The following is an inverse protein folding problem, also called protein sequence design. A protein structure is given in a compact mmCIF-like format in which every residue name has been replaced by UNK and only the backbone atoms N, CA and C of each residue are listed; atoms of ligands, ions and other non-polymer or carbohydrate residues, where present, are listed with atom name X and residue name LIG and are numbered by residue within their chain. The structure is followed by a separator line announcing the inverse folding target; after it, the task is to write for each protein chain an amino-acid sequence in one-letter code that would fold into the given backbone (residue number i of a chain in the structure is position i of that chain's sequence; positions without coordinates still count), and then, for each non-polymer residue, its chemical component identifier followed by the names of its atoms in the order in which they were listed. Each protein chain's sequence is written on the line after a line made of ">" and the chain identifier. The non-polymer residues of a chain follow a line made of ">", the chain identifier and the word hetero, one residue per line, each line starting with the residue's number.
data_IF_777306459920
#
_entry.id   IF_777306459920
#
_cell.length_a   1.000
_cell.length_b   1.000
_cell.length_c   1.000
_cell.angle_alpha   90.00
_cell.angle_beta   90.00
_cell.angle_gamma   90.00
#
_symmetry.space_group_name_H-M   'P 1'
#
loop_
_entity.id
_entity.type
_entity.pdbx_description
1 polymer ?
#
# COMPACT_ATOMS: atom_id res chain seq x y z
N UNK A 1 -46.77 -13.88 47.39
CA UNK A 1 -48.05 -13.34 47.55
C UNK A 1 -49.20 -12.47 46.85
N UNK A 2 -49.63 -13.25 46.56
CA UNK A 2 -50.95 -12.89 45.38
C UNK A 2 -51.85 -11.79 46.07
N UNK A 3 -52.28 -10.92 45.14
CA UNK A 3 -53.67 -10.64 44.25
C UNK A 3 -53.77 -8.86 43.75
N UNK A 4 -54.13 -9.40 42.77
CA UNK A 4 -55.02 -9.23 41.81
C UNK A 4 -56.28 -8.06 41.53
N UNK A 5 -55.97 -7.71 40.31
CA UNK A 5 -56.87 -7.78 38.87
C UNK A 5 -58.28 -6.50 39.16
N UNK A 6 -58.24 -6.33 37.97
CA UNK A 6 -58.88 -6.45 36.47
C UNK A 6 -59.32 -5.63 35.51
N UNK A 7 -58.87 -5.37 34.31
CA UNK A 7 -59.88 -5.25 33.59
C UNK A 7 -61.03 -4.23 32.97
N UNK A 8 -61.00 -3.54 31.26
CA UNK A 8 -61.49 -3.72 30.48
C UNK A 8 -61.45 -2.59 29.35
N UNK A 9 -60.93 -2.93 28.09
CA UNK A 9 -61.43 -3.61 26.86
C UNK A 9 -62.84 -2.90 26.53
N UNK A 10 -62.19 -2.26 25.19
CA UNK A 10 -63.42 -1.91 24.48
C UNK A 10 -62.97 -0.61 23.35
N UNK A 11 -62.85 -0.95 22.30
CA UNK A 11 -63.16 -0.93 21.20
C UNK A 11 -64.58 -0.14 20.32
N UNK A 12 -63.71 0.28 19.36
CA UNK A 12 -64.25 0.39 17.71
C UNK A 12 -65.56 1.97 17.75
N UNK A 13 -65.10 2.27 16.48
CA UNK A 13 -65.89 3.02 15.35
C UNK A 13 -66.57 4.58 15.80
N UNK A 14 -66.93 5.57 15.07
CA UNK A 14 -66.78 5.57 13.53
C UNK A 14 -66.83 7.33 13.24
N UNK A 15 -66.17 7.85 12.09
CA UNK A 15 -66.97 8.76 10.99
C UNK A 15 -68.00 9.67 11.78
N UNK A 16 -67.08 11.12 11.35
CA UNK A 16 -68.23 11.94 10.29
C UNK A 16 -67.59 12.96 9.59
N UNK A 17 -67.87 13.46 8.50
CA UNK A 17 -67.67 14.14 7.32
C UNK A 17 -68.14 15.39 7.95
N UNK A 18 -66.90 16.63 7.41
CA UNK A 18 -67.47 18.05 6.61
C UNK A 18 -67.25 18.31 5.25
N UNK A 19 -67.85 18.25 4.69
CA UNK A 19 -67.66 19.32 3.28
C UNK A 19 -67.59 20.55 3.20
N UNK A 20 -66.59 21.70 2.66
CA UNK A 20 -66.70 22.63 1.75
C UNK A 20 -65.06 22.95 1.50
N UNK A 21 -64.64 23.65 0.42
CA UNK A 21 -65.56 24.03 -1.03
C UNK A 21 -64.19 24.31 -1.83
N UNK A 22 -64.37 23.98 -3.07
CA UNK A 22 -63.08 23.93 -4.31
C UNK A 22 -62.62 25.64 -4.22
N UNK A 23 -61.10 25.83 -4.31
CA UNK A 23 -60.91 27.27 -4.76
C UNK A 23 -59.67 26.59 -6.01
N UNK A 24 -59.78 26.86 -7.56
CA UNK A 24 -59.41 26.24 -8.24
C UNK A 24 -57.77 26.96 -8.25
N UNK A 25 -56.49 25.99 -7.80
CA UNK A 25 -55.09 26.77 -8.61
C UNK A 25 -54.76 25.94 -9.63
N UNK A 26 -54.48 26.62 -10.54
CA UNK A 26 -54.15 25.58 -11.84
C UNK A 26 -52.65 24.69 -11.61
N UNK A 27 -52.62 23.74 -11.99
CA UNK A 27 -50.80 23.04 -12.50
C UNK A 27 -50.12 23.32 -12.96
N UNK A 28 -49.32 23.86 -12.25
CA UNK A 28 -47.85 24.29 -13.21
C UNK A 28 -47.90 23.14 -14.50
N UNK A 29 -48.08 23.73 -15.99
CA UNK A 29 -47.29 22.97 -17.23
C UNK A 29 -46.62 22.38 -17.23
N UNK A 30 -45.88 21.04 -17.27
CA UNK A 30 -44.89 20.87 -17.89
C UNK A 30 -44.37 21.86 -19.10
N UNK A 31 -42.71 21.99 -18.76
CA UNK A 31 -41.93 22.76 -19.42
C UNK A 31 -42.30 22.33 -20.78
N UNK A 32 -42.47 22.78 -22.11
CA UNK A 32 -42.96 22.37 -24.01
C UNK A 32 -40.94 22.00 -23.93
N UNK A 33 -40.14 21.29 -24.13
CA UNK A 33 -39.44 21.30 -25.32
C UNK A 33 -39.67 21.83 -26.64
N UNK A 34 -39.22 22.68 -26.91
CA UNK A 34 -39.21 23.41 -28.63
C UNK A 34 -38.29 22.25 -29.53
N UNK A 35 -39.35 21.22 -30.10
CA UNK A 35 -38.91 20.36 -31.00
C UNK A 35 -38.88 21.13 -32.22
N UNK A 36 -37.97 21.85 -32.69
CA UNK A 36 -37.71 22.28 -34.27
C UNK A 36 -38.11 20.86 -34.93
N UNK A 37 -38.95 21.04 -36.29
CA UNK A 37 -39.68 19.93 -36.88
C UNK A 37 -38.87 19.32 -37.57
N UNK A 38 -37.08 19.61 -37.60
CA UNK A 38 -36.50 18.65 -38.40
C UNK A 38 -36.03 17.32 -37.10
N UNK A 39 -36.42 17.24 -36.16
CA UNK A 39 -36.24 16.11 -35.04
C UNK A 39 -37.41 15.24 -35.22
N UNK A 40 -38.29 15.33 -35.91
CA UNK A 40 -39.48 14.05 -36.43
C UNK A 40 -39.53 13.12 -36.96
N UNK A 41 -38.25 12.84 -37.62
CA UNK A 41 -37.78 12.21 -38.81
C UNK A 41 -36.97 11.72 -39.13
N UNK A 42 -36.29 10.97 -38.15
CA UNK A 42 -35.05 10.01 -37.91
C UNK A 42 -34.72 9.41 -36.29
N UNK A 43 -35.63 9.21 -35.31
CA UNK A 43 -35.73 9.06 -34.33
C UNK A 43 -35.33 7.30 -34.43
N UNK A 44 -33.44 7.24 -34.86
CA UNK A 44 -32.91 6.09 -35.48
C UNK A 44 -31.96 5.59 -35.31
N UNK A 45 -30.40 5.10 -34.65
CA UNK A 45 -29.43 5.44 -34.77
C UNK A 45 -29.04 4.23 -35.72
N UNK A 46 -28.64 4.49 -37.09
CA UNK A 46 -28.99 4.06 -38.31
C UNK A 46 -28.15 2.34 -38.05
N UNK A 47 -27.07 2.29 -37.26
CA UNK A 47 -26.04 1.69 -36.89
C UNK A 47 -27.08 0.03 -36.46
N UNK A 48 -27.99 0.49 -35.77
CA UNK A 48 -28.98 -0.67 -35.79
C UNK A 48 -29.45 -1.80 -36.72
N UNK A 49 -29.53 -1.08 -38.29
CA UNK A 49 -29.86 -1.68 -39.66
C UNK A 49 -28.62 -2.00 -40.01
N UNK A 50 -27.33 -2.31 -39.69
CA UNK A 50 -26.33 -2.68 -39.55
C UNK A 50 -26.41 -4.52 -39.67
N UNK A 51 -26.17 -5.37 -40.18
CA UNK A 51 -25.71 -7.06 -39.57
C UNK A 51 -24.98 -6.55 -38.74
N UNK A 52 -24.55 -7.77 -37.18
CA UNK A 52 -23.58 -7.55 -36.24
C UNK A 52 -22.22 -8.04 -37.01
N UNK A 53 -22.04 -8.69 -38.32
CA UNK A 53 -21.00 -8.98 -38.82
C UNK A 53 -20.35 -7.38 -39.29
N UNK A 54 -21.14 -7.03 -40.19
CA UNK A 54 -20.75 -5.45 -40.56
C UNK A 54 -19.95 -4.38 -39.56
N UNK A 55 -21.12 -4.61 -38.45
CA UNK A 55 -20.54 -4.07 -37.28
C UNK A 55 -19.18 -4.03 -36.31
N UNK A 56 -18.93 -5.53 -35.96
CA UNK A 56 -18.16 -6.14 -35.72
C UNK A 56 -16.13 -6.02 -36.79
N UNK A 57 -17.08 -5.91 -38.08
CA UNK A 57 -15.66 -5.44 -39.78
C UNK A 57 -15.38 -4.31 -38.82
N UNK A 58 -16.18 -3.04 -38.64
CA UNK A 58 -15.85 -1.86 -38.60
C UNK A 58 -15.00 -1.78 -37.77
N UNK A 59 -15.77 -2.54 -36.62
CA UNK A 59 -15.02 -2.17 -35.37
C UNK A 59 -13.32 -3.13 -35.02
N UNK A 60 -13.23 -4.28 -35.88
CA UNK A 60 -11.83 -4.57 -36.32
C UNK A 60 -10.68 -3.67 -37.11
N UNK A 61 -11.15 -2.56 -37.30
CA UNK A 61 -10.46 -1.76 -38.23
C UNK A 61 -10.46 -0.41 -37.39
N UNK A 62 -10.48 -0.46 -35.60
CA UNK A 62 -10.17 0.54 -34.55
C UNK A 62 -9.50 -0.27 -34.29
N UNK A 63 -8.38 0.42 -33.40
CA UNK A 63 -8.24 0.77 -31.74
C UNK A 63 -8.37 0.73 -30.65
N UNK A 64 -7.70 -0.44 -29.92
CA UNK A 64 -8.72 -0.38 -28.36
C UNK A 64 -9.17 1.24 -27.87
N UNK A 65 -8.27 2.02 -27.82
CA UNK A 65 -8.92 3.49 -27.58
C UNK A 65 -10.21 4.22 -28.15
N UNK A 66 -9.95 3.78 -29.94
CA UNK A 66 -10.73 4.30 -30.45
C UNK A 66 -12.24 3.59 -30.56
N UNK A 67 -12.53 2.72 -30.19
CA UNK A 67 -13.59 1.41 -29.61
C UNK A 67 -13.97 1.98 -28.62
N UNK A 68 -13.04 2.38 -27.52
CA UNK A 68 -13.38 3.17 -26.23
C UNK A 68 -14.08 4.08 -26.21
N UNK A 69 -13.65 5.34 -27.17
CA UNK A 69 -14.41 6.35 -27.17
C UNK A 69 -15.88 6.34 -28.02
N UNK A 70 -15.74 5.32 -28.76
CA UNK A 70 -17.29 4.94 -29.94
C UNK A 70 -18.01 4.44 -29.13
N UNK A 71 -17.73 3.89 -27.88
CA UNK A 71 -18.73 3.08 -26.83
C UNK A 71 -19.15 3.96 -26.57
N UNK A 72 -19.02 5.49 -26.05
CA UNK A 72 -19.38 6.50 -25.34
C UNK A 72 -20.87 6.82 -26.13
N UNK A 73 -20.80 6.85 -27.59
CA UNK A 73 -21.48 7.89 -28.53
C UNK A 73 -23.34 7.54 -28.05
N UNK A 74 -23.73 6.26 -27.68
CA UNK A 74 -25.04 5.71 -27.51
C UNK A 74 -25.06 4.64 -26.59
N UNK A 75 -26.07 4.45 -26.20
CA UNK A 75 -26.34 3.18 -24.90
C UNK A 75 -26.37 1.75 -26.16
N UNK A 76 -26.86 1.82 -27.02
CA UNK A 76 -26.88 0.87 -27.89
C UNK A 76 -25.63 0.27 -28.50
N UNK A 77 -24.63 1.28 -29.35
CA UNK A 77 -23.22 1.51 -29.43
C UNK A 77 -22.86 0.75 -28.16
N UNK A 78 -22.79 1.33 -27.07
CA UNK A 78 -22.19 0.49 -25.65
C UNK A 78 -22.61 -1.36 -25.84
N UNK A 79 -23.95 -1.08 -25.90
CA UNK A 79 -24.20 -2.53 -25.85
C UNK A 79 -23.60 -3.54 -26.68
N UNK A 80 -23.64 -3.00 -28.02
CA UNK A 80 -22.96 -3.69 -29.18
C UNK A 80 -21.59 -4.15 -29.17
N UNK A 81 -20.65 -3.00 -28.83
CA UNK A 81 -19.22 -3.35 -27.88
C UNK A 81 -19.09 -4.05 -27.30
N UNK A 82 -19.72 -4.28 -26.01
CA UNK A 82 -19.33 -5.33 -24.71
C UNK A 82 -19.83 -6.40 -25.54
N UNK A 83 -20.95 -6.25 -26.64
CA UNK A 83 -21.37 -7.69 -27.18
C UNK A 83 -19.96 -8.34 -27.81
N UNK A 84 -19.77 -7.45 -28.98
CA UNK A 84 -18.01 -7.35 -29.71
C UNK A 84 -16.79 -7.52 -29.04
N UNK A 85 -16.51 -6.78 -27.62
CA UNK A 85 -15.56 -7.80 -26.89
C UNK A 85 -15.38 -8.57 -26.25
N UNK A 86 -16.95 -9.29 -26.01
CA UNK A 86 -17.33 -10.08 -25.42
C UNK A 86 -16.68 -12.22 -26.32
N UNK A 87 -16.69 -11.74 -27.67
CA UNK A 87 -16.54 -12.78 -28.42
C UNK A 87 -14.95 -13.33 -28.23
N UNK A 88 -14.87 -14.63 -28.66
CA UNK A 88 -13.82 -14.98 -28.52
C UNK A 88 -12.73 -14.88 -29.94
N UNK A 89 -13.18 -14.28 -30.79
CA UNK A 89 -12.39 -13.71 -31.91
C UNK A 89 -11.92 -12.41 -31.40
N UNK A 90 -12.38 -11.80 -30.89
CA UNK A 90 -11.82 -10.07 -30.24
C UNK A 90 -10.77 -10.82 -28.83
N UNK A 91 -11.92 -12.00 -28.18
CA UNK A 91 -10.14 -12.01 -26.97
C UNK A 91 -9.30 -12.75 -27.48
N UNK A 92 -9.06 -13.48 -28.23
CA UNK A 92 -8.04 -14.05 -28.67
C UNK A 92 -7.35 -13.06 -29.89
N UNK A 93 -7.43 -11.93 -30.32
CA UNK A 93 -6.75 -10.74 -31.54
C UNK A 93 -6.25 -9.88 -30.32
N UNK A 94 -7.19 -9.51 -29.18
CA UNK A 94 -6.82 -8.17 -28.12
C UNK A 94 -6.79 -8.61 -26.74
N UNK A 95 -6.30 -9.56 -26.32
CA UNK A 95 -5.78 -10.22 -25.11
C UNK A 95 -4.35 -10.42 -25.19
N UNK A 96 -3.59 -9.72 -25.22
CA UNK A 96 -2.27 -10.12 -25.33
C UNK A 96 -2.05 -11.36 -23.78
N UNK A 97 -1.86 -12.31 -24.62
CA UNK A 97 -0.65 -13.40 -23.42
C UNK A 97 0.51 -13.30 -23.50
N UNK A 98 1.09 -12.49 -24.33
CA UNK A 98 2.57 -12.52 -24.45
C UNK A 98 3.16 -11.71 -23.22
N UNK A 99 3.81 -12.00 -21.76
CA UNK A 99 4.04 -11.35 -20.62
C UNK A 99 5.84 -11.24 -20.69
N UNK A 100 6.57 -12.41 -21.55
CA UNK A 100 7.62 -13.00 -20.96
C UNK A 100 8.30 -12.27 -22.53
N UNK A 101 9.05 -10.60 -22.04
CA UNK A 101 9.29 -10.16 -23.50
C UNK A 101 10.87 -10.06 -22.72
N UNK A 102 12.14 -10.25 -23.93
CA UNK A 102 13.10 -10.60 -23.51
C UNK A 102 13.88 -8.58 -23.45
N UNK A 103 12.71 -7.82 -24.48
CA UNK A 103 13.00 -6.21 -24.63
C UNK A 103 12.56 -5.23 -23.80
N UNK A 104 12.86 -4.57 -23.17
CA UNK A 104 12.44 -3.19 -22.54
C UNK A 104 11.23 -2.60 -23.68
N UNK A 105 11.48 -2.10 -24.93
CA UNK A 105 10.53 -1.51 -25.45
C UNK A 105 9.13 -2.31 -25.52
N UNK A 106 9.04 -3.83 -25.79
CA UNK A 106 7.87 -4.66 -25.89
C UNK A 106 7.24 -4.99 -24.44
N UNK A 107 7.89 -4.75 -23.92
CA UNK A 107 7.19 -4.18 -22.48
C UNK A 107 6.65 -2.99 -22.03
N UNK A 108 6.87 -2.03 -22.70
CA UNK A 108 6.36 -0.38 -22.65
C UNK A 108 4.90 -0.53 -23.46
N UNK A 109 5.37 -1.01 -24.37
CA UNK A 109 4.05 -1.90 -25.57
C UNK A 109 3.07 -2.42 -25.03
N UNK A 110 3.22 -3.40 -24.02
CA UNK A 110 2.21 -4.08 -23.77
C UNK A 110 1.39 -3.52 -22.73
N UNK A 111 2.58 -2.72 -21.91
CA UNK A 111 1.80 -2.21 -20.55
C UNK A 111 0.83 -0.93 -21.06
N UNK A 112 1.28 -0.53 -22.10
CA UNK A 112 0.63 0.69 -22.61
C UNK A 112 -0.94 0.37 -23.04
N UNK A 113 -0.91 -1.17 -23.81
CA UNK A 113 -1.83 -1.88 -24.69
C UNK A 113 -2.90 -1.88 -23.17
N UNK A 114 -2.56 -2.78 -21.96
CA UNK A 114 -3.41 -3.10 -20.88
C UNK A 114 -4.00 -1.61 -20.03
N UNK A 115 -3.26 -0.69 -20.41
CA UNK A 115 -3.78 1.13 -20.14
C UNK A 115 -5.28 1.24 -21.22
N UNK A 116 -4.89 0.99 -22.47
CA UNK A 116 -6.52 1.22 -23.49
C UNK A 116 -7.37 0.19 -23.19
N UNK A 117 -6.81 -1.13 -22.58
CA UNK A 117 -8.18 -1.96 -22.44
C UNK A 117 -8.71 -1.28 -21.20
N UNK A 118 -8.04 -1.00 -20.14
CA UNK A 118 -8.30 -0.36 -19.01
C UNK A 118 -9.46 0.80 -19.23
N UNK A 119 -9.27 1.97 -19.94
CA UNK A 119 -10.20 2.84 -20.55
C UNK A 119 -10.99 2.42 -21.31
N UNK A 120 -11.24 1.75 -22.29
CA UNK A 120 -12.24 0.91 -22.89
C UNK A 120 -13.09 0.01 -21.78
N UNK A 121 -12.72 -1.13 -21.06
CA UNK A 121 -13.72 -1.31 -19.96
C UNK A 121 -14.28 -0.33 -19.15
N UNK A 122 -13.56 0.68 -18.96
CA UNK A 122 -14.35 1.45 -17.96
C UNK A 122 -15.27 2.26 -18.30
N UNK A 123 -15.20 2.82 -19.63
CA UNK A 123 -16.00 3.62 -20.62
C UNK A 123 -17.24 2.61 -20.91
N UNK A 124 -17.03 1.48 -21.63
CA UNK A 124 -18.09 0.26 -22.27
C UNK A 124 -19.16 -0.29 -21.10
N UNK A 125 -18.33 -0.26 -19.84
CA UNK A 125 -19.40 -0.62 -18.36
C UNK A 125 -20.14 0.26 -17.50
N UNK A 126 -19.86 1.78 -18.00
CA UNK A 126 -20.22 2.72 -17.09
C UNK A 126 -21.51 2.68 -16.56
N UNK A 127 -22.18 2.06 -17.33
CA UNK A 127 -23.68 2.28 -16.94
C UNK A 127 -24.16 0.79 -16.12
N UNK A 128 -23.06 0.09 -15.30
CA UNK A 128 -23.38 -1.32 -14.97
C UNK A 128 -23.10 -1.10 -13.35
N UNK A 129 -24.03 -1.49 -12.60
CA UNK A 129 -23.43 -1.45 -11.35
C UNK A 129 -22.33 -2.55 -11.05
N UNK A 130 -21.52 -1.66 -10.28
CA UNK A 130 -19.83 -1.97 -9.31
C UNK A 130 -19.81 -3.28 -9.75
N UNK A 131 -20.35 -4.16 -8.93
CA UNK A 131 -20.47 -5.57 -8.80
C UNK A 131 -20.91 -6.54 -10.43
N UNK A 132 -21.68 -6.28 -10.94
CA UNK A 132 -21.38 -6.31 -11.99
C UNK A 132 -20.69 -6.17 -13.23
N UNK A 133 -20.29 -4.93 -13.46
CA UNK A 133 -18.70 -4.49 -14.10
C UNK A 133 -17.70 -5.22 -13.62
N UNK A 134 -17.95 -5.43 -12.69
CA UNK A 134 -16.35 -6.27 -12.13
C UNK A 134 -16.21 -7.44 -12.58
N UNK A 135 -17.77 -8.54 -12.10
CA UNK A 135 -17.72 -9.74 -12.99
C UNK A 135 -17.58 -9.99 -13.88
N UNK A 136 -18.11 -9.01 -15.33
CA UNK A 136 -17.87 -8.98 -16.46
C UNK A 136 -16.51 -8.69 -16.70
N UNK A 137 -15.77 -7.80 -16.60
CA UNK A 137 -14.77 -7.49 -16.40
C UNK A 137 -13.42 -8.55 -16.14
N UNK A 138 -13.75 -9.08 -15.05
CA UNK A 138 -12.48 -10.14 -14.47
C UNK A 138 -12.57 -11.44 -15.30
N UNK A 139 -14.04 -11.96 -15.56
CA UNK A 139 -14.08 -13.03 -16.57
C UNK A 139 -13.58 -12.90 -18.14
N UNK A 140 -13.18 -11.52 -18.48
CA UNK A 140 -12.52 -11.62 -19.57
C UNK A 140 -10.72 -11.85 -19.61
N UNK A 141 -10.60 -11.56 -18.89
CA UNK A 141 -9.33 -12.19 -18.02
C UNK A 141 -8.82 -13.32 -17.52
N UNK A 142 -9.80 -13.85 -17.09
CA UNK A 142 -9.71 -14.91 -16.59
C UNK A 142 -8.79 -16.16 -16.76
N UNK A 143 -8.69 -16.24 -18.20
CA UNK A 143 -7.61 -17.17 -18.89
C UNK A 143 -6.43 -17.11 -19.26
N UNK A 144 -6.30 -15.52 -18.50
CA UNK A 144 -4.65 -15.49 -18.40
C UNK A 144 -3.64 -15.73 -17.29
N UNK A 145 -2.93 -16.26 -17.66
CA UNK A 145 -2.47 -17.49 -16.57
C UNK A 145 -1.33 -16.60 -15.86
N UNK A 146 -0.89 -15.33 -16.19
CA UNK A 146 0.20 -14.47 -16.10
C UNK A 146 -0.71 -13.54 -14.70
N UNK A 147 -1.59 -13.67 -14.64
CA UNK A 147 -2.70 -12.60 -13.96
C UNK A 147 -3.14 -13.15 -12.73
N UNK A 148 -2.85 -14.34 -12.29
CA UNK A 148 -3.36 -15.50 -11.32
C UNK A 148 -1.71 -15.66 -10.94
N UNK A 149 -2.17 -15.77 -9.35
CA UNK A 149 -0.91 -15.97 -8.73
C UNK A 149 -0.63 -17.45 -8.66
N UNK A 150 0.58 -17.77 -8.71
CA UNK A 150 1.19 -18.86 -8.41
C UNK A 150 1.40 -20.05 -9.56
N UNK A 151 0.38 -19.29 -10.86
CA UNK A 151 0.31 -20.00 -12.39
C UNK A 151 1.19 -19.84 -13.26
N UNK A 152 2.42 -18.17 -13.04
CA UNK A 152 3.47 -18.20 -13.76
C UNK A 152 4.80 -17.82 -12.89
N UNK A 153 5.62 -18.91 -13.39
CA UNK A 153 6.83 -19.23 -13.06
C UNK A 153 8.17 -17.69 -13.34
N UNK A 154 7.96 -17.27 -14.47
CA UNK A 154 8.68 -16.84 -15.27
C UNK A 154 9.19 -15.75 -14.79
N UNK A 155 10.92 -16.02 -14.22
CA UNK A 155 11.23 -14.12 -14.37
C UNK A 155 10.85 -12.63 -14.82
N UNK A 156 10.90 -12.17 -14.28
CA UNK A 156 10.95 -10.80 -15.16
C UNK A 156 9.49 -10.48 -16.20
N UNK A 157 8.34 -11.64 -15.70
CA UNK A 157 7.31 -11.39 -16.25
C UNK A 157 6.36 -9.79 -16.03
N UNK A 158 5.68 -8.97 -17.15
CA UNK A 158 5.30 -7.78 -16.71
C UNK A 158 3.85 -8.00 -17.27
N UNK A 159 2.94 -9.61 -16.72
CA UNK A 159 1.80 -9.56 -15.90
C UNK A 159 1.02 -9.18 -15.15
N UNK A 160 1.98 -9.30 -14.13
CA UNK A 160 1.10 -8.17 -13.00
C UNK A 160 1.27 -7.04 -13.07
N UNK A 161 2.28 -6.22 -13.70
CA UNK A 161 2.33 -4.81 -13.57
C UNK A 161 1.23 -4.53 -14.88
N UNK A 162 1.28 -5.15 -15.62
CA UNK A 162 0.56 -4.60 -16.57
C UNK A 162 -1.71 -4.96 -16.36
N UNK A 163 -1.52 -5.37 -15.53
CA UNK A 163 -2.92 -5.62 -14.58
C UNK A 163 -3.19 -4.83 -13.55
N UNK A 164 -1.98 -4.38 -12.83
CA UNK A 164 -1.92 -3.19 -11.89
C UNK A 164 -2.07 -2.32 -12.49
N UNK A 165 -1.68 -1.73 -13.96
CA UNK A 165 -1.87 -0.52 -14.51
C UNK A 165 -3.35 -0.45 -15.56
N UNK A 166 -4.21 -1.94 -15.67
CA UNK A 166 -5.29 -1.85 -16.35
C UNK A 166 -6.22 -1.60 -14.91
N UNK A 167 -5.99 -2.16 -14.09
CA UNK A 167 -6.67 -1.69 -12.73
C UNK A 167 -6.83 -0.61 -12.14
N UNK A 168 -5.71 0.23 -12.19
CA UNK A 168 -5.70 1.59 -11.77
C UNK A 168 -6.64 2.42 -13.00
N UNK A 169 -6.21 1.97 -14.21
CA UNK A 169 -6.95 2.80 -15.42
C UNK A 169 -8.57 3.00 -15.32
N UNK A 170 -8.58 1.36 -14.93
CA UNK A 170 -10.34 1.21 -15.04
C UNK A 170 -11.19 2.12 -13.43
N UNK A 171 -10.21 1.86 -12.55
CA UNK A 171 -10.97 2.86 -11.12
C UNK A 171 -10.68 4.10 -11.21
N UNK A 172 -9.79 4.70 -12.26
CA UNK A 172 -9.29 6.22 -12.06
C UNK A 172 -10.71 7.18 -11.92
N UNK A 173 -10.51 7.63 -10.81
CA UNK A 173 -11.51 8.45 -10.24
C UNK A 173 -12.99 8.31 -10.21
N UNK A 174 -12.89 6.70 -9.30
CA UNK A 174 -13.77 6.48 -8.53
C UNK A 174 -13.79 6.54 -6.75
N UNK A 175 -14.84 6.95 -6.53
CA UNK A 175 -14.48 7.01 -4.88
C UNK A 175 -13.80 6.07 -3.97
N UNK A 176 -13.54 6.35 -2.65
CA UNK A 176 -13.35 5.16 -1.58
C UNK A 176 -14.53 4.20 -1.41
N UNK A 177 -15.07 4.60 -1.71
CA UNK A 177 -16.61 3.18 -1.00
C UNK A 177 -16.12 2.21 -2.47
N UNK A 178 -16.09 2.92 -3.79
CA UNK A 178 -16.34 1.91 -4.48
C UNK A 178 -14.71 0.97 -4.70
N UNK A 179 -13.81 1.59 -4.61
CA UNK A 179 -12.50 1.79 -4.31
C UNK A 179 -12.27 0.25 -3.06
N UNK A 180 -13.13 0.64 -2.20
CA UNK A 180 -12.83 -0.65 -1.19
C UNK A 180 -14.41 -1.82 -1.80
N UNK A 181 -14.73 -1.58 -2.49
CA UNK A 181 -16.00 -2.71 -3.20
C UNK A 181 -14.69 -3.47 -4.45
N UNK A 182 -14.12 -2.81 -4.72
CA UNK A 182 -13.15 -3.33 -5.74
C UNK A 182 -11.97 -4.48 -5.03
N UNK A 183 -11.30 -3.55 -3.93
CA UNK A 183 -10.15 -4.52 -3.16
C UNK A 183 -10.84 -5.91 -2.69
N UNK A 184 -11.93 -5.50 -2.11
CA UNK A 184 -13.05 -7.15 -1.92
C UNK A 184 -13.32 -7.80 -2.42
N UNK A 185 -13.82 -7.39 -4.03
CA UNK A 185 -13.59 -8.33 -5.29
C UNK A 185 -12.61 -9.02 -5.80
N UNK A 186 -11.41 -8.46 -5.73
CA UNK A 186 -9.51 -8.82 -6.20
C UNK A 186 -9.31 -9.77 -5.00
N UNK A 187 -9.13 -9.65 -3.59
CA UNK A 187 -9.48 -10.69 -2.70
C UNK A 187 -10.21 -11.57 -2.56
N UNK A 188 -11.38 -11.94 -3.06
CA UNK A 188 -12.38 -12.68 -3.10
C UNK A 188 -11.73 -13.60 -4.64
N UNK A 189 -11.12 -12.88 -5.34
CA UNK A 189 -11.15 -13.48 -6.79
C UNK A 189 -10.12 -14.63 -6.77
N UNK A 190 -8.93 -13.68 -6.14
CA UNK A 190 -7.85 -14.36 -5.94
C UNK A 190 -7.41 -15.51 -4.90
N UNK A 191 -8.59 -15.00 -3.62
CA UNK A 191 -8.15 -15.99 -2.31
C UNK A 191 -6.89 -14.79 -1.77
N UNK A 192 -6.49 -13.56 -1.72
CA UNK A 192 -5.37 -13.00 -1.16
C UNK A 192 -5.63 -13.27 0.23
N UNK A 193 -6.61 -13.05 0.87
CA UNK A 193 -6.12 -12.87 2.64
C UNK A 193 -5.82 -14.38 2.89
N UNK A 194 -6.50 -15.31 2.30
CA UNK A 194 -6.27 -17.01 2.66
C UNK A 194 -4.25 -17.27 2.38
N UNK A 195 -3.96 -16.86 1.15
CA UNK A 195 -2.81 -16.72 0.80
C UNK A 195 -1.50 -15.88 1.46
N UNK A 196 -2.04 -14.87 2.57
CA UNK A 196 -1.14 -13.62 2.85
C UNK A 196 -1.20 -14.68 4.42
N UNK A 197 -2.57 -15.35 5.30
CA UNK A 197 -2.46 -16.18 5.54
C UNK A 197 -1.21 -16.86 5.95
N UNK A 198 -1.17 -18.12 5.06
CA UNK A 198 -0.48 -18.46 4.43
C UNK A 198 0.77 -18.39 4.93
N UNK A 199 1.02 -17.14 4.08
CA UNK A 199 2.68 -17.04 3.97
C UNK A 199 3.04 -16.09 5.53
N UNK A 200 2.50 -15.74 5.83
CA UNK A 200 2.67 -14.96 7.95
C UNK A 200 2.35 -16.14 8.59
N UNK A 201 1.55 -17.25 8.26
CA UNK A 201 2.15 -18.06 9.48
C UNK A 201 3.31 -19.18 9.19
N UNK A 202 3.50 -18.96 8.16
CA UNK A 202 4.64 -19.87 7.28
C UNK A 202 5.83 -19.92 7.96
N UNK A 203 6.84 -20.98 8.36
CA UNK A 203 8.17 -20.99 8.84
C UNK A 203 8.77 -20.13 7.65
N UNK A 204 9.92 -18.95 8.40
CA UNK A 204 10.54 -18.72 7.65
C UNK A 204 11.57 -19.58 6.19
N UNK A 205 12.02 -19.18 5.11
CA UNK A 205 12.96 -19.96 4.04
C UNK A 205 11.87 -21.06 3.06
N UNK A 206 10.60 -21.92 4.08
CA UNK A 206 9.85 -22.46 3.22
C UNK A 206 9.26 -22.56 2.29
N UNK A 207 8.42 -21.31 2.32
CA UNK A 207 7.60 -21.12 1.13
C UNK A 207 7.97 -19.43 0.00
N UNK A 208 9.36 -19.87 0.07
CA UNK A 208 10.43 -18.52 -0.27
C UNK A 208 9.24 -17.69 -1.80
N UNK A 209 8.89 -19.00 -2.86
CA UNK A 209 8.21 -18.34 -4.26
C UNK A 209 6.93 -17.74 -3.44
N UNK A 210 5.99 -18.76 -2.79
CA UNK A 210 4.94 -17.99 -2.51
C UNK A 210 4.53 -16.86 -1.78
N UNK A 211 5.96 -16.50 -1.20
CA UNK A 211 5.98 -15.31 -0.37
C UNK A 211 6.31 -14.02 -1.76
N UNK A 212 7.36 -14.31 -2.56
CA UNK A 212 7.73 -13.68 -3.73
C UNK A 212 6.50 -12.83 -4.88
N UNK A 213 5.44 -14.22 -4.81
CA UNK A 213 4.64 -13.71 -5.92
C UNK A 213 3.51 -13.40 -5.52
N UNK A 214 3.19 -13.46 -3.87
CA UNK A 214 2.43 -12.66 -3.08
C UNK A 214 2.94 -11.54 -3.00
N UNK A 215 4.02 -11.01 -2.76
CA UNK A 215 4.90 -9.83 -2.86
C UNK A 215 4.86 -8.91 -4.56
N UNK A 216 5.01 -9.63 -5.36
CA UNK A 216 4.54 -9.37 -6.98
C UNK A 216 3.27 -8.69 -7.02
N UNK A 217 2.50 -9.82 -6.69
CA UNK A 217 1.19 -9.68 -6.73
C UNK A 217 0.50 -7.91 -6.46
N UNK A 218 0.48 -7.71 -4.52
CA UNK A 218 0.23 -6.74 -4.16
C UNK A 218 1.05 -5.71 -4.31
N UNK A 219 2.59 -5.55 -4.58
CA UNK A 219 3.27 -4.76 -5.27
C UNK A 219 2.73 -4.24 -6.24
N UNK A 220 2.77 -4.75 -7.38
CA UNK A 220 2.40 -4.47 -9.08
C UNK A 220 1.38 -4.56 -9.31
N UNK A 221 0.16 -5.03 -8.37
CA UNK A 221 -1.23 -4.70 -8.76
C UNK A 221 -1.84 -3.62 -7.97
N UNK A 222 -1.87 -3.89 -6.58
CA UNK A 222 -2.30 -2.83 -5.57
C UNK A 222 -1.48 -1.63 -5.01
N UNK A 223 -0.25 -1.49 -5.09
CA UNK A 223 0.78 -1.09 -4.36
C UNK A 223 1.17 0.74 -5.41
N UNK A 224 2.25 -0.41 -6.41
CA UNK A 224 3.50 0.50 -6.99
C UNK A 224 2.49 1.25 -8.35
N UNK A 225 1.69 0.80 -8.89
CA UNK A 225 1.08 1.57 -9.74
C UNK A 225 0.19 3.21 -9.95
N UNK A 226 -0.10 3.71 -7.97
CA UNK A 226 -0.02 4.91 -8.01
C UNK A 226 0.80 5.60 -8.00
N UNK A 227 0.27 6.66 -8.46
CA UNK A 227 1.60 8.27 -8.88
C UNK A 227 0.98 8.72 -7.34
N UNK A 228 -0.05 8.56 -6.64
CA UNK A 228 -0.96 9.37 -5.63
C UNK A 228 -0.55 8.89 -3.97
N UNK A 229 0.40 9.64 -3.28
CA UNK A 229 0.83 8.52 -2.03
C UNK A 229 -0.27 8.17 -1.43
N UNK A 230 -1.55 9.31 -1.20
CA UNK A 230 -2.54 8.48 -0.53
C UNK A 230 -3.46 7.55 -1.00
N UNK A 231 -3.25 7.29 -2.51
CA UNK A 231 -4.08 6.27 -2.88
C UNK A 231 -3.14 4.70 -2.48
N UNK A 232 -1.59 4.92 -2.95
CA UNK A 232 -1.16 3.96 -2.39
C UNK A 232 -1.27 3.63 -0.25
N UNK A 233 -1.73 4.69 0.77
CA UNK A 233 -1.71 4.64 1.41
C UNK A 233 -3.27 3.99 1.96
N UNK A 234 -4.31 4.28 1.03
CA UNK A 234 -5.77 3.24 1.44
C UNK A 234 -5.39 2.08 0.59
N UNK A 235 -4.31 1.06 -0.58
CA UNK A 235 -4.32 0.61 -0.58
C UNK A 235 -3.67 -0.67 0.28
N UNK A 236 -2.34 0.01 0.92
CA UNK A 236 -1.77 -0.60 2.06
C UNK A 236 -2.33 -0.64 3.14
N UNK A 237 -3.59 0.51 3.66
CA UNK A 237 -4.62 0.11 4.67
C UNK A 237 -5.22 -1.28 4.58
N UNK A 238 -5.63 -0.91 3.30
CA UNK A 238 -6.74 -2.49 3.60
C UNK A 238 -6.14 -3.77 3.14
N UNK A 239 -5.12 -3.87 2.78
CA UNK A 239 -4.30 -4.80 2.91
C UNK A 239 -4.06 -5.59 4.78
N UNK A 240 -3.34 -3.90 5.33
CA UNK A 240 -2.85 -4.52 6.53
C UNK A 240 -4.10 -5.16 7.70
N UNK A 241 -5.24 -4.02 7.33
CA UNK A 241 -6.46 -4.00 8.46
C UNK A 241 -7.03 -5.06 8.68
N UNK A 242 -7.07 -6.13 8.40
CA UNK A 242 -7.83 -7.66 8.43
C UNK A 242 -6.86 -8.07 9.72
N UNK A 243 -5.75 -7.76 9.73
CA UNK A 243 -4.62 -8.62 9.97
C UNK A 243 -4.12 -8.09 11.66
N UNK A 244 -3.98 -8.82 13.14
CA UNK A 244 -3.33 -8.59 14.13
C UNK A 244 -1.85 -7.68 13.90
N UNK A 245 -1.62 -7.01 14.93
CA UNK A 245 0.17 -5.85 15.00
C UNK A 245 1.11 -6.72 14.51
N UNK A 246 1.18 -7.93 14.67
CA UNK A 246 2.07 -9.23 14.55
C UNK A 246 2.16 -9.18 12.93
N UNK A 247 0.88 -9.88 12.37
CA UNK A 247 0.97 -10.23 11.16
C UNK A 247 1.54 -8.81 10.42
N UNK A 248 0.37 -7.48 10.56
CA UNK A 248 0.90 -6.61 9.75
C UNK A 248 2.69 -6.34 9.63
N UNK A 249 3.04 -6.33 10.72
CA UNK A 249 4.55 -6.21 10.89
C UNK A 249 5.09 -7.21 9.76
N UNK A 250 5.25 -8.87 9.99
CA UNK A 250 5.01 -9.71 9.38
C UNK A 250 4.90 -9.57 7.51
N UNK A 251 3.61 -8.91 7.12
CA UNK A 251 3.04 -9.02 5.93
C UNK A 251 3.96 -7.01 5.34
N UNK A 252 4.12 -6.48 6.22
CA UNK A 252 5.17 -5.44 5.66
C UNK A 252 6.30 -5.89 5.56
N UNK A 253 6.95 -6.88 6.15
CA UNK A 253 8.24 -7.09 6.22
C UNK A 253 7.92 -8.17 4.50
N UNK A 254 7.23 -8.65 4.50
CA UNK A 254 7.41 -9.53 3.40
C UNK A 254 7.12 -8.54 1.80
N UNK A 255 6.45 -7.60 2.04
CA UNK A 255 6.32 -6.51 0.95
C UNK A 255 6.82 -6.04 0.57
N UNK A 256 8.03 -5.27 1.43
CA UNK A 256 8.87 -3.93 1.41
C UNK A 256 10.11 -4.71 2.35
N UNK A 257 10.66 -5.87 2.14
CA UNK A 257 11.82 -5.83 3.43
C UNK A 257 12.56 -6.26 2.37
N UNK A 258 14.02 -6.24 2.30
CA UNK A 258 14.97 -6.63 1.66
C UNK A 258 14.89 -7.94 0.63
N UNK A 259 15.03 -7.66 -0.39
CA UNK A 259 15.53 -9.13 -1.47
C UNK A 259 16.99 -9.26 -1.96
N UNK A 260 17.06 -10.31 -1.55
CA UNK A 260 18.90 -10.89 -2.04
C UNK A 260 18.46 -10.97 -3.71
N UNK A 261 19.91 -11.20 -4.24
CA UNK A 261 19.93 -11.25 -5.45
C UNK A 261 19.43 -12.12 -6.41
N UNK A 262 18.77 -13.42 -5.80
CA UNK A 262 18.09 -14.46 -6.31
C UNK A 262 16.85 -14.21 -5.90
N UNK A 263 16.05 -12.58 -5.59
CA UNK A 263 14.97 -12.63 -5.50
C UNK A 263 14.35 -13.21 -4.52
N UNK A 264 15.08 -13.73 -3.32
CA UNK A 264 14.08 -14.13 -1.98
C UNK A 264 14.49 -13.00 -1.09
N UNK A 265 13.74 -13.17 -0.05
CA UNK A 265 14.17 -12.65 1.65
C UNK A 265 14.89 -12.58 1.95
N UNK A 266 15.78 -11.65 2.00
CA UNK A 266 16.80 -11.42 2.65
C UNK A 266 16.76 -10.86 4.28
N UNK A 267 15.76 -12.08 4.76
CA UNK A 267 15.57 -12.01 6.45
C UNK A 267 16.56 -12.24 6.99
N UNK A 268 17.25 -13.09 6.65
CA UNK A 268 18.92 -13.63 7.60
C UNK A 268 19.74 -12.08 7.48
N UNK A 269 20.04 -11.56 6.97
CA UNK A 269 20.91 -10.38 6.85
C UNK A 269 20.15 -9.18 7.69
N UNK A 270 18.90 -9.39 7.57
CA UNK A 270 18.41 -7.96 8.91
C UNK A 270 19.17 -8.60 10.30
N UNK A 271 19.16 -9.47 10.33
CA UNK A 271 19.67 -10.63 11.65
C UNK A 271 21.49 -10.30 11.56
N UNK A 272 21.25 -11.01 10.67
CA UNK A 272 23.69 -11.22 11.19
C UNK A 272 24.23 -10.14 10.68
N UNK A 273 24.15 -8.57 9.73
CA UNK A 273 24.99 -8.05 9.53
C UNK A 273 24.02 -6.93 9.51
N UNK A 274 24.98 -6.07 9.39
CA UNK A 274 24.76 -4.05 8.65
C UNK A 274 23.97 -4.30 7.19
N UNK A 275 22.77 -3.57 7.22
CA UNK A 275 22.29 -3.61 5.94
C UNK A 275 22.93 -2.16 5.01
N UNK A 276 22.92 -1.79 3.74
CA UNK A 276 23.32 -0.76 3.22
C UNK A 276 21.91 0.35 3.52
N UNK A 277 21.84 1.40 3.21
CA UNK A 277 20.49 2.04 3.62
C UNK A 277 19.41 1.69 2.11
N UNK A 278 20.15 1.89 0.89
CA UNK A 278 18.76 0.81 -0.47
C UNK A 278 18.02 -0.20 0.17
N UNK A 279 18.44 -1.09 0.68
CA UNK A 279 17.93 -2.37 1.35
C UNK A 279 16.81 -2.14 2.07
N UNK A 280 16.82 -0.91 3.29
CA UNK A 280 15.67 -0.95 4.24
C UNK A 280 15.11 0.58 3.50
N UNK A 281 15.48 1.54 2.14
CA UNK A 281 14.74 2.39 2.11
C UNK A 281 13.02 1.96 1.79
N UNK A 282 12.44 1.03 0.91
CA UNK A 282 11.64 0.39 0.50
C UNK A 282 10.46 0.41 1.61
N UNK A 283 10.75 -0.05 2.67
CA UNK A 283 10.16 -0.40 3.83
C UNK A 283 10.05 0.95 4.71
N UNK A 284 11.31 2.15 4.85
CA UNK A 284 10.73 3.14 5.45
C UNK A 284 9.87 4.08 4.75
N UNK A 285 10.04 4.17 3.28
CA UNK A 285 8.85 4.35 2.44
C UNK A 285 7.54 4.20 2.70
N UNK A 286 7.18 2.93 2.81
CA UNK A 286 5.69 2.21 3.34
C UNK A 286 5.72 2.85 5.25
N UNK A 287 6.79 2.63 6.26
CA UNK A 287 5.66 3.73 7.70
C UNK A 287 5.91 4.82 7.27
N UNK A 288 6.36 5.61 6.59
CA UNK A 288 6.64 7.28 6.50
C UNK A 288 5.02 7.61 5.90
N UNK A 289 4.47 6.57 4.38
CA UNK A 289 3.82 6.63 4.18
C UNK A 289 2.33 6.19 4.88
N UNK A 290 2.52 5.69 5.55
CA UNK A 290 1.53 5.07 6.68
C UNK A 290 1.26 6.30 7.86
N UNK A 291 2.29 6.73 8.35
CA UNK A 291 2.72 8.06 9.57
C UNK A 291 2.19 9.23 8.61
N UNK A 292 2.17 9.80 7.70
CA UNK A 292 2.32 10.88 6.91
C UNK A 292 0.22 11.31 7.63
N UNK A 293 -0.91 10.77 7.62
CA UNK A 293 -2.00 10.91 8.38
C UNK A 293 -2.30 10.89 9.66
N UNK A 294 -1.33 11.00 10.52
CA UNK A 294 -1.63 10.53 11.58
C UNK A 294 -1.50 11.66 12.90
N UNK A 295 -1.64 13.19 12.24
CA UNK A 295 -1.33 14.32 13.26
C UNK A 295 -2.80 14.81 13.37
N UNK A 296 -4.17 13.60 13.15
CA UNK A 296 -5.62 14.14 13.66
C UNK A 296 -6.21 12.65 14.67
N UNK A 297 -5.71 12.32 14.83
CA UNK A 297 -5.76 10.54 16.10
C UNK A 297 -4.30 10.38 17.13
N UNK A 298 -3.85 10.83 18.05
CA UNK A 298 -3.04 9.44 19.13
C UNK A 298 -3.35 7.98 19.22
N UNK A 299 -4.50 7.56 18.57
CA UNK A 299 -4.84 5.93 19.19
C UNK A 299 -4.34 5.28 17.45
N UNK A 300 -3.84 5.99 15.97
CA UNK A 300 -2.60 5.10 15.49
C UNK A 300 -1.78 5.44 15.29
N UNK A 301 -0.83 6.58 15.74
CA UNK A 301 0.85 6.43 16.29
C UNK A 301 0.88 5.18 17.44
N UNK A 302 0.31 5.36 18.34
CA UNK A 302 0.96 3.76 19.23
C UNK A 302 0.84 2.50 18.29
N UNK A 303 -0.50 2.24 17.36
CA UNK A 303 -0.45 1.19 16.79
C UNK A 303 0.80 0.91 15.95
N UNK A 304 1.63 2.25 15.06
CA UNK A 304 2.47 2.19 14.02
C UNK A 304 3.26 1.75 14.91
N UNK A 305 3.93 2.26 15.93
CA UNK A 305 4.98 2.20 17.01
C UNK A 305 4.83 0.63 17.65
N UNK A 306 3.84 0.11 17.79
CA UNK A 306 3.42 -1.15 18.10
C UNK A 306 3.76 -2.28 17.00
N UNK A 307 3.23 -2.18 15.64
CA UNK A 307 3.48 -2.42 14.68
C UNK A 307 5.57 -2.58 13.89
N UNK A 308 6.10 -1.03 14.58
CA UNK A 308 7.85 -1.00 14.52
C UNK A 308 8.00 -1.87 15.05
N UNK A 309 7.80 -2.03 17.24
CA UNK A 309 8.21 -2.73 17.85
C UNK A 309 8.33 -4.84 17.21
N UNK A 310 7.05 -4.85 16.74
CA UNK A 310 6.73 -6.50 16.03
C UNK A 310 7.76 -6.45 14.75
N UNK A 311 7.99 -5.69 14.17
CA UNK A 311 8.79 -5.76 13.03
C UNK A 311 10.24 -6.02 13.22
N UNK A 312 11.20 -5.44 14.61
CA UNK A 312 12.38 -5.32 14.15
C UNK A 312 12.65 -6.57 15.43
N UNK A 313 11.85 -7.30 15.26
CA UNK A 313 11.90 -8.71 16.47
C UNK A 313 11.22 -10.15 15.45
N UNK A 314 10.51 -9.43 14.67
CA UNK A 314 10.34 -10.62 13.51
C UNK A 314 11.34 -11.06 12.30
N UNK A 315 11.59 -12.44 12.08
CA UNK A 315 11.43 -13.05 12.59
C UNK A 315 12.47 -13.73 13.41
N UNK A 316 13.76 -13.02 14.12
CA UNK A 316 14.46 -12.93 15.12
C UNK A 316 14.67 -11.43 15.28
N UNK A 317 14.98 -11.14 16.38
CA UNK A 317 15.67 -9.54 16.75
C UNK A 317 16.55 -9.16 15.50
N UNK A 318 16.49 -8.05 14.82
CA UNK A 318 16.92 -7.67 13.80
C UNK A 318 18.64 -7.43 14.44
N UNK A 319 19.56 -6.89 13.70
CA UNK A 319 20.73 -6.25 13.94
C UNK A 319 20.58 -4.83 14.26
N UNK A 320 21.11 -4.00 15.25
CA UNK A 320 20.75 -2.99 15.88
C UNK A 320 20.91 -1.97 14.80
N UNK A 321 22.10 -2.00 14.52
CA UNK A 321 22.51 -1.03 13.43
C UNK A 321 20.94 -0.98 12.15
N UNK A 322 20.41 -2.14 11.44
CA UNK A 322 19.62 -2.10 11.03
C UNK A 322 18.24 -1.71 11.74
N UNK A 323 17.93 -1.67 12.60
CA UNK A 323 17.45 -0.75 13.50
C UNK A 323 17.47 0.69 13.88
N UNK A 324 18.47 1.24 13.91
CA UNK A 324 18.81 2.13 13.64
C UNK A 324 18.64 2.89 12.40
N UNK A 325 19.85 2.27 11.56
CA UNK A 325 18.87 3.17 9.98
C UNK A 325 17.91 3.29 9.14
N UNK A 326 16.53 2.23 10.09
CA UNK A 326 15.00 1.81 9.48
C UNK A 326 14.57 3.69 10.22
N UNK A 327 15.30 3.59 11.44
CA UNK A 327 15.13 4.85 12.69
C UNK A 327 15.21 5.87 11.80
N UNK A 328 16.54 6.40 10.98
CA UNK A 328 16.86 7.46 10.18
C UNK A 328 16.29 7.33 9.31
N UNK A 329 16.02 6.63 8.39
CA UNK A 329 15.29 6.54 6.85
C UNK A 329 13.81 6.88 7.06
N UNK A 330 13.12 6.75 8.49
CA UNK A 330 12.09 7.14 8.48
C UNK A 330 11.67 8.74 9.19
N UNK A 331 12.84 9.17 9.71
CA UNK A 331 12.63 10.70 9.81
C UNK A 331 12.56 10.85 11.05
N UNK A 332 12.70 12.21 11.65
CA UNK A 332 12.73 12.83 13.14
C UNK A 332 11.41 12.35 13.54
N UNK A 333 10.27 12.52 13.20
CA UNK A 333 9.17 12.11 14.15
C UNK A 333 8.77 10.66 14.22
N UNK A 334 9.11 9.60 13.56
CA UNK A 334 8.40 8.40 13.98
C UNK A 334 9.90 8.26 14.66
N UNK A 335 11.27 8.35 14.57
CA UNK A 335 12.35 8.34 15.35
C UNK A 335 12.30 8.47 16.55
N UNK A 336 11.49 10.00 16.78
CA UNK A 336 11.20 10.28 18.15
C UNK A 336 10.83 9.33 19.21
N UNK A 337 9.20 9.10 18.43
CA UNK A 337 8.33 8.87 18.96
C UNK A 337 8.33 7.27 19.45
N UNK A 338 9.16 6.64 18.60
CA UNK A 338 10.05 5.34 19.29
C UNK A 338 11.00 5.32 20.63
N UNK A 339 11.63 6.15 20.37
CA UNK A 339 12.88 6.21 21.49
C UNK A 339 12.08 6.59 22.89
N UNK A 340 10.95 7.84 22.65
CA UNK A 340 10.37 8.50 23.32
C UNK A 340 9.53 7.44 24.23
N UNK A 341 8.96 6.60 23.51
CA UNK A 341 7.93 5.83 24.13
C UNK A 341 8.90 4.58 24.62
N UNK A 342 10.53 4.32 24.50
CA UNK A 342 11.07 3.40 25.28
C UNK A 342 11.43 4.02 26.57
N UNK A 343 11.84 5.53 26.16
CA UNK A 343 12.33 6.83 27.69
C UNK A 343 11.29 6.25 28.79
N UNK A 344 10.32 6.46 28.37
CA UNK A 344 8.96 6.82 29.23
C UNK A 344 8.83 5.58 29.92
N UNK A 345 9.66 3.98 29.30
CA UNK A 345 8.80 2.81 29.84
C UNK A 345 10.48 2.61 30.33
N UNK A 346 11.18 3.40 31.21
CA UNK A 346 12.32 3.21 31.73
C UNK A 346 13.64 2.50 31.31
N UNK A 347 13.67 2.46 29.71
CA UNK A 347 14.46 1.44 28.99
C UNK A 347 15.63 2.17 28.71
N UNK A 348 16.44 2.87 29.79
CA UNK A 348 18.14 3.98 29.63
C UNK A 348 18.69 2.81 28.76
N UNK A 349 18.75 1.61 29.02
CA UNK A 349 20.35 0.77 28.17
C UNK A 349 19.74 0.79 26.61
N UNK A 350 18.78 0.26 26.67
CA UNK A 350 18.31 -0.07 25.24
C UNK A 350 18.13 1.06 24.17
N UNK A 351 17.87 2.48 24.16
CA UNK A 351 17.63 3.36 24.32
C UNK A 351 19.34 4.13 23.46
N UNK A 352 19.83 3.63 24.72
CA UNK A 352 21.57 4.72 24.67
C UNK A 352 21.63 3.68 23.45
N UNK A 353 22.25 2.41 23.67
CA UNK A 353 22.67 1.40 22.76
C UNK A 353 22.11 1.80 21.06
N UNK A 354 20.58 2.02 21.24
CA UNK A 354 20.44 2.98 19.63
C UNK A 354 20.47 3.59 19.50
N UNK A 355 20.67 4.89 20.02
CA UNK A 355 21.36 6.18 19.41
C UNK A 355 22.65 6.42 19.04
N UNK A 356 24.16 5.42 20.06
CA UNK A 356 24.92 5.05 19.43
C UNK A 356 25.46 4.69 18.01
N UNK A 357 24.26 3.34 17.64
CA UNK A 357 24.30 2.90 16.63
C UNK A 357 23.20 4.30 15.74
N UNK A 358 22.35 4.88 15.88
CA UNK A 358 22.18 5.71 15.19
C UNK A 358 22.83 7.09 14.52
N UNK A 359 23.97 7.53 15.79
CA UNK A 359 25.15 8.43 15.02
C UNK A 359 26.26 7.89 14.19
N UNK A 360 26.22 6.67 14.53
CA UNK A 360 27.32 5.40 13.76
C UNK A 360 26.89 5.69 12.50
N UNK A 361 25.21 4.90 12.64
CA UNK A 361 24.71 4.95 10.87
C UNK A 361 24.80 6.54 10.35
N UNK A 362 24.20 7.39 11.27
CA UNK A 362 24.54 9.09 10.78
C UNK A 362 25.63 9.46 9.64
N UNK A 363 26.85 9.07 10.15
CA UNK A 363 27.90 9.29 9.69
C UNK A 363 28.41 8.17 8.51
N UNK A 364 27.76 7.14 8.92
CA UNK A 364 28.32 5.74 7.66
C UNK A 364 26.99 6.13 6.33
N UNK A 365 25.89 6.84 6.80
CA UNK A 365 24.85 6.76 5.72
C UNK A 365 25.29 8.32 4.90
N UNK A 366 26.13 9.46 5.51
CA UNK A 366 25.72 10.57 4.88
C UNK A 366 24.94 11.77 5.86
N UNK A 367 24.46 11.08 6.94
CA UNK A 367 23.31 12.51 7.25
C UNK A 367 24.04 13.34 8.32
N UNK A 368 23.55 14.53 8.44
CA UNK A 368 23.73 15.26 9.36
C UNK A 368 24.01 14.96 10.76
N UNK A 369 24.95 15.10 11.42
CA UNK A 369 25.39 14.55 12.47
C UNK A 369 24.46 15.65 13.65
N UNK A 370 24.16 17.35 13.16
CA UNK A 370 23.47 17.34 13.81
C UNK A 370 21.64 17.45 13.99
N UNK A 371 21.45 16.53 13.59
CA UNK A 371 19.96 16.20 13.50
C UNK A 371 20.50 15.10 14.43
N UNK A 372 21.31 14.09 14.86
CA UNK A 372 21.19 12.96 15.72
C UNK A 372 21.31 13.88 17.39
N UNK A 373 21.89 15.12 17.11
CA UNK A 373 21.87 15.95 18.51
C UNK A 373 20.90 16.63 18.87
N UNK A 374 20.42 17.22 17.90
CA UNK A 374 18.87 17.53 18.04
C UNK A 374 17.85 16.63 18.64
N UNK A 375 17.97 15.11 18.01
CA UNK A 375 17.24 14.01 18.91
C UNK A 375 17.81 13.87 20.08
N UNK A 376 18.70 13.51 20.43
CA UNK A 376 19.00 13.33 22.03
C UNK A 376 18.57 14.31 22.58
N UNK A 377 18.86 15.87 22.55
CA UNK A 377 17.82 16.86 23.06
C UNK A 377 16.79 16.99 23.65
N UNK A 378 15.55 16.62 22.36
CA UNK A 378 14.46 16.56 22.34
C UNK A 378 14.08 15.44 23.29
N UNK A 379 14.75 14.01 23.27
CA UNK A 379 14.89 13.17 24.50
C UNK A 379 15.12 13.66 25.50
N UNK A 380 16.20 14.06 25.96
CA UNK A 380 16.31 14.82 27.31
C UNK A 380 15.12 15.33 28.11
N UNK A 381 14.50 16.23 27.24
CA UNK A 381 12.97 16.69 27.68
C UNK A 381 11.99 15.41 27.98
N UNK A 382 11.86 14.34 27.55
CA UNK A 382 10.91 13.43 28.36
C UNK A 382 11.24 13.47 30.04
N UNK A 383 12.92 13.56 30.24
CA UNK A 383 13.14 13.58 31.59
C UNK A 383 12.97 14.63 32.50
N UNK A 384 11.98 14.31 33.65
CA UNK A 384 11.66 15.54 34.39
C UNK A 384 12.29 16.07 35.11
N UNK A 385 12.94 15.28 35.77
CA UNK A 385 13.98 15.96 36.72
C UNK A 385 15.73 15.87 36.34
N UNK A 386 16.71 17.25 36.60
CA UNK A 386 17.81 17.22 36.28
C UNK A 386 18.38 15.75 36.65
N UNK A 387 18.87 15.39 37.31
CA UNK A 387 19.05 13.77 37.99
C UNK A 387 18.72 12.80 37.22
N UNK A 388 17.49 13.03 36.64
CA UNK A 388 17.23 12.03 35.80
C UNK A 388 18.10 12.37 34.37
N UNK A 389 17.92 13.79 34.01
CA UNK A 389 18.86 14.01 32.28
C UNK A 389 20.08 13.48 32.58
N UNK A 390 21.18 13.79 33.87
CA UNK A 390 22.24 13.67 33.52
C UNK A 390 22.15 12.23 33.89
N UNK A 391 21.55 11.04 34.63
CA UNK A 391 21.63 10.08 34.13
C UNK A 391 21.60 9.07 32.81
N UNK A 392 20.48 9.88 32.25
CA UNK A 392 20.50 9.73 30.62
C UNK A 392 21.86 9.48 29.92
N UNK A 393 22.26 10.89 30.06
CA UNK A 393 23.43 11.40 29.27
C UNK A 393 24.79 10.69 29.28
N UNK A 394 24.80 10.27 30.98
CA UNK A 394 25.90 9.52 31.39
C UNK A 394 25.62 7.69 30.90
N UNK A 395 24.77 7.63 31.12
CA UNK A 395 24.23 6.47 30.09
C UNK A 395 24.66 6.00 28.68
N UNK A 396 24.12 7.18 28.09
CA UNK A 396 24.81 7.26 27.15
C UNK A 396 26.10 7.30 26.48
N UNK A 397 26.70 8.07 27.54
CA UNK A 397 28.55 8.12 27.45
C UNK A 397 29.37 6.87 27.58
N UNK A 398 28.74 5.80 28.62
CA UNK A 398 28.92 4.80 29.33
C UNK A 398 28.91 3.71 28.33
N UNK A 399 27.60 3.82 27.35
CA UNK A 399 27.26 3.27 26.31
C UNK A 399 28.33 3.23 24.81
N UNK A 400 28.82 4.44 24.65
CA UNK A 400 30.12 4.73 23.81
C UNK A 400 31.08 4.14 24.15
N UNK A 401 31.35 4.06 25.32
CA UNK A 401 32.97 3.41 26.04
C UNK A 401 32.12 1.75 25.40
N UNK A 402 31.01 1.08 25.89
CA UNK A 402 30.85 0.05 25.89
C UNK A 402 30.80 -0.71 24.07
N UNK A 403 30.26 0.04 23.31
CA UNK A 403 30.34 -0.43 22.15
C UNK A 403 30.87 -0.59 21.23
N UNK A 404 31.83 0.68 21.51
CA UNK A 404 33.49 0.95 21.17
C UNK A 404 34.20 -0.24 21.42
N UNK A 405 34.03 -1.00 22.54
CA UNK A 405 34.94 -1.89 23.18
C UNK A 405 34.49 -3.16 22.98
N UNK A 406 32.99 -3.44 22.23
CA UNK A 406 32.45 -4.59 21.30
C UNK A 406 33.21 -4.20 20.20
N UNK A 407 33.10 -3.48 18.89
CA UNK A 407 33.72 -3.33 18.37
C UNK A 407 35.42 -3.54 17.90
N UNK A 408 36.33 -3.42 18.87
CA UNK A 408 37.45 -3.39 19.16
C UNK A 408 37.76 -4.87 19.60
N UNK A 409 37.24 -5.71 20.68
CA UNK A 409 37.23 -6.92 20.56
C UNK A 409 36.60 -8.09 19.47
N UNK A 410 35.77 -7.21 18.72
CA UNK A 410 35.75 -7.97 17.25
C UNK A 410 36.49 -7.63 16.32
N UNK A 411 37.09 -6.57 16.16
CA UNK A 411 38.70 -6.61 15.73
C UNK A 411 39.75 -7.10 15.51
N UNK A 412 39.85 -7.34 16.68
CA UNK A 412 41.07 -7.91 17.38
C UNK A 412 41.18 -9.51 17.52
N UNK A 413 39.74 -10.23 17.68
CA UNK A 413 39.68 -11.56 17.70
C UNK A 413 39.40 -12.64 16.12
N UNK A 414 39.21 -11.65 15.02
CA UNK A 414 39.05 -11.83 13.93
C UNK A 414 40.19 -12.35 13.20
N UNK A 415 40.39 -13.64 12.24
CA UNK A 415 41.33 -14.02 12.11
C UNK A 415 41.29 -14.14 10.36
N UNK A 416 40.14 -13.46 9.65
CA UNK A 416 39.81 -13.81 8.09
C UNK A 416 39.49 -12.31 7.58
N UNK A 417 39.24 -12.22 6.02
CA UNK A 417 39.07 -11.22 5.48
C UNK A 417 38.30 -9.76 5.84
N UNK A 418 37.18 -10.64 6.75
CA UNK A 418 36.06 -9.83 7.52
C UNK A 418 37.01 -8.76 8.54
N UNK A 419 38.11 -9.09 8.99
CA UNK A 419 38.60 -7.91 9.96
C UNK A 419 38.92 -6.39 9.30
N UNK A 420 38.82 -6.15 8.20
CA UNK A 420 38.97 -5.27 7.05
C UNK A 420 38.08 -4.01 7.50
N UNK A 421 36.47 -4.36 6.80
CA UNK A 421 35.01 -4.09 7.60
C UNK A 421 34.47 -3.49 8.96
N UNK A 422 35.60 -4.78 9.80
CA UNK A 422 35.06 -4.37 11.16
C UNK A 422 35.94 -3.27 11.61
N UNK A 423 37.28 -3.27 11.29
CA UNK A 423 37.93 -2.55 11.50
C UNK A 423 37.55 -1.12 10.88
N UNK A 424 36.98 -0.75 9.60
CA UNK A 424 36.98 0.41 9.08
C UNK A 424 35.31 1.06 10.07
N UNK A 425 34.58 -0.03 10.41
CA UNK A 425 33.05 -0.18 11.06
C UNK A 425 34.12 0.92 12.31
N UNK A 426 34.78 0.37 13.08
CA UNK A 426 35.47 1.19 14.48
C UNK A 426 36.01 2.39 14.14
N UNK A 427 37.00 2.84 13.11
CA UNK A 427 37.23 3.84 12.87
C UNK A 427 35.97 4.77 12.39
N UNK A 428 34.98 4.32 11.85
CA UNK A 428 33.71 5.73 11.62
C UNK A 428 33.20 5.35 12.81
N UNK A 429 32.71 4.59 13.60
CA UNK A 429 32.29 4.62 15.25
C UNK A 429 33.47 5.87 16.28
N UNK A 430 34.38 5.69 15.69
CA UNK A 430 35.31 7.06 16.49
C UNK A 430 35.16 8.19 16.04
N UNK A 431 35.39 8.09 14.36
CA UNK A 431 34.45 9.62 13.76
C UNK A 431 33.29 10.04 13.88
N UNK A 432 32.46 8.98 14.43
CA UNK A 432 31.01 9.64 14.49
C UNK A 432 30.60 9.60 15.99
N UNK A 433 31.99 9.92 17.01
CA UNK A 433 31.63 9.86 18.41
C UNK A 433 32.19 11.08 18.74
N UNK A 434 33.54 11.42 17.86
CA UNK A 434 33.98 12.87 17.86
C UNK A 434 33.30 13.75 16.98
N UNK A 435 32.71 13.89 16.24
CA UNK A 435 31.80 14.79 16.09
C UNK A 435 30.45 14.68 16.73
N UNK A 436 30.00 13.52 17.08
CA UNK A 436 28.52 13.81 17.79
C UNK A 436 29.03 15.02 18.62
N UNK A 437 30.23 14.56 19.97
CA UNK A 437 30.55 15.05 21.21
C UNK A 437 30.83 16.29 20.78
N UNK A 438 31.61 16.58 20.09
CA UNK A 438 31.91 18.06 19.45
C UNK A 438 31.33 19.12 19.14
N UNK A 439 29.57 18.26 18.63
CA UNK A 439 28.55 19.41 17.91
C UNK A 439 27.35 19.39 19.49
N UNK A 440 27.44 18.46 20.27
CA UNK A 440 26.81 18.22 21.78
C UNK A 440 27.40 19.10 22.59
N UNK A 441 28.63 19.50 22.81
CA UNK A 441 29.11 20.45 23.40
C UNK A 441 29.32 21.85 22.80
N UNK A 442 29.53 21.53 21.82
CA UNK A 442 28.64 23.47 21.01
C UNK A 442 27.45 23.53 21.45
N UNK A 443 26.74 22.86 21.34
CA UNK A 443 24.98 23.06 21.06
C UNK A 443 25.28 23.62 22.92
N UNK A 444 25.67 22.64 24.34
CA UNK A 444 25.21 22.88 25.35
C UNK A 444 25.64 24.62 25.88
N UNK A 445 27.19 24.75 25.39
CA UNK A 445 27.95 26.06 25.37
C UNK A 445 27.37 27.81 25.09
N UNK A 446 26.28 27.11 23.42
CA UNK A 446 25.59 28.27 23.37
C UNK A 446 24.37 28.29 24.26
#
# INVERSE_FOLDING_TARGET
>A
MVRTASRNVGKYTSTHKSRKRNIHRPRPRPTRTIVTRSQCLTVGCFFHRLPSEVYHMILDKMSVLEISIFSMVSKEITRSVVEYISTLAWKNKTIIQSFHHSTCPEQRSTIGHYRDLGVLFKRSTLLQPTKERLKFIFSEFSQVPCFRLEQCLKPDCVGFLSYGVFLQTLIAGWDELECHRVFNFVCDLTNLLQKIEIVITGKPGVRWYQKLQLRLFCRQVLLDPWSNQMDTQFWLMQLLKPWPLVSQAHLLLTLYGPLLPESTLGWQDLVERGLPHSALWDLARAFLLLFSKLEVKDQNTNSLVAIFKELIVIPQPWHVENVARLLVLCGSSLCYTVLASKAVNGRLLEISRLIVYIILVCEKDGYHMSWAVKMVQNLCKVFSTPPERFGFIQQLENMFSDVTREFFEFSVTGNQPEDRETFQSLCILLDSSARFHTKFLHMILK
#
